data_IF_292348243190
#
_entry.id   IF_292348243190
#
_cell.length_a   1.000
_cell.length_b   1.000
_cell.length_c   1.000
_cell.angle_alpha   90.00
_cell.angle_beta   90.00
_cell.angle_gamma   90.00
#
_symmetry.space_group_name_H-M   'P 1'
#
loop_
_entity.id
_entity.type
_entity.pdbx_description
1 polymer ?
#
# COMPACT_ATOMS: atom_id res chain seq x y z
N UNK A 1 1.25 31.97 -2.01
CA UNK A 1 0.38 30.72 -1.74
C UNK A 1 1.13 29.93 -1.47
N UNK A 2 1.44 29.22 0.09
CA UNK A 2 2.56 28.28 0.23
C UNK A 2 1.98 26.98 -0.12
N UNK A 3 3.09 26.40 -1.08
CA UNK A 3 2.58 25.17 -1.45
C UNK A 3 3.39 23.63 -0.66
N UNK A 4 3.19 22.75 -0.74
CA UNK A 4 4.32 21.41 0.16
C UNK A 4 4.54 21.14 -0.68
N UNK A 5 6.05 19.98 -1.21
CA UNK A 5 5.97 18.88 -1.89
C UNK A 5 6.36 17.75 -0.77
N UNK A 6 6.25 16.29 -1.13
CA UNK A 6 6.71 15.24 -0.33
C UNK A 6 7.03 14.78 -1.40
N UNK A 7 8.18 14.39 -1.50
CA UNK A 7 9.14 12.87 -1.74
C UNK A 7 8.80 11.43 -0.91
N UNK A 8 8.69 10.62 -2.00
CA UNK A 8 8.92 9.50 -1.65
C UNK A 8 10.20 8.65 -2.16
N UNK A 9 10.74 7.35 -1.55
CA UNK A 9 12.00 7.45 -1.66
C UNK A 9 12.35 5.84 -0.67
N UNK A 10 11.99 5.11 -0.85
CA UNK A 10 12.98 4.15 0.57
C UNK A 10 14.38 3.75 0.17
N UNK A 11 15.33 4.76 0.99
CA UNK A 11 16.77 4.05 0.58
C UNK A 11 17.31 4.68 1.69
N UNK A 12 17.86 3.97 2.07
CA UNK A 12 19.13 4.39 2.93
C UNK A 12 20.33 5.61 2.98
N UNK A 13 19.78 6.59 1.99
CA UNK A 13 20.27 7.57 1.56
C UNK A 13 19.13 8.24 0.76
N UNK A 14 18.90 9.74 1.12
CA UNK A 14 17.42 10.18 0.96
C UNK A 14 18.16 10.72 -0.26
N UNK A 15 17.58 9.90 -1.56
CA UNK A 15 17.83 10.44 -3.02
C UNK A 15 16.83 11.51 -3.67
N UNK A 16 17.27 12.68 -3.35
CA UNK A 16 15.78 14.07 -3.75
C UNK A 16 16.29 13.13 -5.45
N UNK A 17 15.12 13.24 -6.52
CA UNK A 17 14.87 13.78 -7.31
C UNK A 17 15.82 14.54 -8.61
N UNK A 18 16.28 14.25 -9.19
CA UNK A 18 16.42 15.92 -10.47
C UNK A 18 15.63 16.23 -11.38
N UNK A 19 14.79 16.82 -10.51
CA UNK A 19 13.33 17.57 -11.01
C UNK A 19 13.96 19.08 -11.43
N UNK A 20 13.24 19.61 -12.68
CA UNK A 20 13.42 20.72 -13.22
C UNK A 20 12.90 21.97 -12.45
N UNK A 21 13.29 22.75 -12.27
CA UNK A 21 12.90 23.94 -11.23
C UNK A 21 12.68 23.56 -9.32
N UNK A 22 12.97 22.26 -9.12
CA UNK A 22 12.72 21.95 -7.68
C UNK A 22 13.55 23.30 -6.65
N UNK A 23 14.71 23.54 -7.30
CA UNK A 23 15.09 24.67 -6.75
C UNK A 23 14.99 25.59 -6.63
N UNK A 24 13.77 26.34 -7.59
CA UNK A 24 12.83 27.16 -7.69
C UNK A 24 12.03 27.60 -6.85
N UNK A 25 11.57 26.32 -6.49
CA UNK A 25 10.32 26.29 -5.42
C UNK A 25 10.27 26.73 -4.39
N UNK A 26 9.25 27.78 -4.36
CA UNK A 26 9.23 29.05 -3.15
C UNK A 26 8.60 28.38 -1.99
N UNK A 27 7.74 27.07 -2.10
CA UNK A 27 6.93 26.22 -0.84
C UNK A 27 8.09 25.56 -0.28
N UNK A 28 8.07 25.09 0.87
CA UNK A 28 8.39 23.68 1.64
C UNK A 28 8.56 22.63 1.17
N UNK A 29 9.75 21.86 1.12
CA UNK A 29 9.49 20.30 0.40
C UNK A 29 10.21 19.58 1.46
N UNK A 30 9.75 18.33 1.61
CA UNK A 30 10.09 17.57 2.29
C UNK A 30 10.45 15.61 1.71
N UNK A 31 11.56 15.06 2.13
CA UNK A 31 11.72 13.51 1.65
C UNK A 31 11.59 12.83 2.78
N UNK A 32 10.53 12.25 2.78
CA UNK A 32 10.22 11.16 3.92
C UNK A 32 10.70 10.47 4.86
N UNK A 33 12.37 10.18 3.85
CA UNK A 33 13.49 9.59 4.86
C UNK A 33 13.89 11.08 5.54
N UNK A 34 13.65 11.90 5.46
CA UNK A 34 14.72 13.36 6.20
C UNK A 34 13.19 13.89 7.18
N UNK A 35 12.20 13.37 7.63
CA UNK A 35 11.32 13.97 8.13
C UNK A 35 11.81 14.78 9.79
N UNK A 36 11.06 16.07 9.24
CA UNK A 36 11.49 16.75 10.86
C UNK A 36 10.46 15.89 11.97
N UNK A 37 10.94 16.14 13.02
CA UNK A 37 10.91 15.20 14.43
C UNK A 37 10.02 16.30 15.19
N UNK A 38 9.58 17.80 15.04
CA UNK A 38 8.68 18.39 14.86
C UNK A 38 7.32 18.37 14.33
N UNK A 39 7.43 17.06 13.30
CA UNK A 39 6.12 16.70 12.33
C UNK A 39 6.21 17.93 11.81
N UNK A 40 5.13 18.18 10.21
CA UNK A 40 4.87 18.81 9.38
C UNK A 40 3.47 19.30 9.62
N UNK A 41 3.06 20.51 9.51
CA UNK A 41 1.69 20.95 9.26
C UNK A 41 1.06 21.44 7.85
N UNK A 42 0.41 20.48 7.66
CA UNK A 42 -0.87 20.84 6.10
C UNK A 42 -2.18 21.35 5.97
N UNK A 43 -2.24 21.69 7.30
CA UNK A 43 -3.34 22.43 8.02
C UNK A 43 -3.74 23.69 6.65
N UNK A 44 -4.43 23.73 5.96
CA UNK A 44 -4.81 24.53 4.92
C UNK A 44 -3.64 24.59 3.40
N UNK A 45 -2.89 23.86 3.50
CA UNK A 45 -1.77 23.85 2.34
C UNK A 45 -2.38 22.95 0.92
N UNK A 46 -1.55 23.76 0.09
CA UNK A 46 -1.66 22.60 -0.97
C UNK A 46 -0.88 21.38 -1.25
N UNK A 47 -0.68 20.88 -1.18
CA UNK A 47 0.28 19.28 -0.91
C UNK A 47 0.49 19.14 -2.28
N UNK A 48 1.61 18.40 -2.65
CA UNK A 48 2.21 17.60 -4.04
C UNK A 48 2.65 16.28 -3.14
N UNK A 49 2.42 15.48 -3.36
CA UNK A 49 3.45 14.08 -3.46
C UNK A 49 3.71 13.53 -4.13
N UNK A 50 4.67 13.07 -4.19
CA UNK A 50 5.57 12.74 -5.33
C UNK A 50 5.93 11.17 -5.05
N UNK A 51 5.19 10.23 -5.45
CA UNK A 51 5.60 8.82 -5.18
C UNK A 51 4.23 7.84 -4.93
N UNK A 52 4.10 7.04 -5.12
CA UNK A 52 2.94 5.94 -4.18
C UNK A 52 3.97 4.44 -3.96
N UNK A 53 5.06 4.27 -3.51
CA UNK A 53 5.90 3.44 -2.70
C UNK A 53 5.00 3.60 -1.34
N UNK A 54 5.34 2.70 -0.61
CA UNK A 54 4.96 1.98 0.83
C UNK A 54 4.59 3.59 1.47
N UNK A 55 5.78 4.29 1.44
CA UNK A 55 5.60 5.49 2.24
C UNK A 55 4.47 6.48 2.02
N UNK A 56 4.35 6.56 0.47
CA UNK A 56 3.34 7.36 -0.15
C UNK A 56 2.17 6.89 -0.07
N UNK A 57 1.51 5.88 -0.10
CA UNK A 57 0.43 4.93 0.15
C UNK A 57 -0.15 5.31 1.62
N UNK A 58 0.71 5.19 2.73
CA UNK A 58 0.60 5.14 4.39
C UNK A 58 0.45 6.56 4.67
N UNK A 59 1.15 7.65 3.79
CA UNK A 59 1.15 9.11 3.88
C UNK A 59 -0.22 9.86 3.33
N UNK A 60 -0.21 9.60 2.01
CA UNK A 60 -1.58 10.33 1.37
C UNK A 60 -2.86 10.35 2.33
N UNK A 61 -3.45 8.95 2.85
CA UNK A 61 -4.10 9.61 4.24
C UNK A 61 -4.64 10.24 4.99
N UNK A 62 -3.36 10.74 5.78
CA UNK A 62 -2.94 11.15 6.49
C UNK A 62 -2.91 12.79 6.34
N UNK A 63 -2.23 13.35 5.14
CA UNK A 63 -1.96 14.65 4.23
C UNK A 63 -4.01 14.68 4.00
N UNK A 64 -4.28 14.25 3.67
CA UNK A 64 -5.37 14.40 3.06
C UNK A 64 -6.78 14.51 4.19
N UNK A 65 -6.15 14.32 5.73
CA UNK A 65 -6.92 15.09 6.64
C UNK A 65 -7.01 16.18 6.96
N UNK A 66 -6.03 17.22 6.69
CA UNK A 66 -5.87 18.52 6.76
C UNK A 66 -5.67 19.08 5.79
N UNK A 67 -4.66 18.48 4.70
CA UNK A 67 -4.67 19.65 3.34
C UNK A 67 -5.53 20.39 2.99
N UNK A 68 -5.76 21.51 1.95
CA UNK A 68 -6.47 22.31 1.45
C UNK A 68 -6.82 21.54 -0.06
N UNK A 69 -5.73 20.98 -0.22
CA UNK A 69 -5.89 19.82 -1.34
C UNK A 69 -4.24 18.88 -1.27
N UNK A 70 -4.35 17.90 -1.81
CA UNK A 70 -3.75 17.10 -1.94
C UNK A 70 -3.53 16.72 -3.75
N UNK A 71 -2.21 16.81 -3.96
CA UNK A 71 -2.11 16.52 -5.60
C UNK A 71 -1.14 14.95 -5.47
N UNK A 72 -1.64 13.63 -6.12
CA UNK A 72 -1.00 12.84 -5.97
C UNK A 72 0.16 12.29 -7.24
N UNK A 73 1.14 12.69 -7.46
CA UNK A 73 1.62 12.57 -8.49
C UNK A 73 2.00 11.01 -8.89
N UNK A 74 1.42 10.21 -9.61
CA UNK A 74 2.24 8.67 -9.70
C UNK A 74 2.97 8.47 -10.98
N UNK A 75 3.60 7.81 -11.26
CA UNK A 75 4.64 7.36 -12.25
C UNK A 75 3.98 5.87 -12.81
N UNK A 76 4.07 5.14 -11.75
CA UNK A 76 3.96 3.36 -11.58
C UNK A 76 2.92 3.21 -10.47
N UNK A 77 2.03 2.10 -10.27
CA UNK A 77 1.07 2.04 -9.67
C UNK A 77 1.49 1.24 -8.66
N UNK A 78 1.87 0.49 -7.60
CA UNK A 78 1.86 -0.23 -6.38
C UNK A 78 0.90 -1.30 -6.04
N UNK A 79 1.05 -2.64 -5.81
CA UNK A 79 0.10 -3.47 -5.54
C UNK A 79 0.14 -2.72 -3.46
N UNK A 80 -1.39 -2.80 -3.20
CA UNK A 80 -1.34 -2.28 -1.91
C UNK A 80 -3.03 -2.89 -1.09
N UNK A 81 -2.68 -4.01 -0.51
CA UNK A 81 -3.80 -4.58 0.72
C UNK A 81 -3.55 -3.84 2.03
N UNK A 82 -4.93 -4.31 2.28
CA UNK A 82 -5.41 -3.57 3.84
C UNK A 82 -4.13 -4.38 4.84
N UNK A 83 -3.80 -3.09 5.66
CA UNK A 83 -3.10 -3.49 6.93
C UNK A 83 -4.13 -3.74 7.71
N UNK A 84 -5.09 -3.31 8.01
CA UNK A 84 -5.94 -4.09 9.10
C UNK A 84 -5.28 -3.91 10.68
N UNK A 85 -5.30 -2.35 10.73
CA UNK A 85 -4.18 -2.11 11.76
C UNK A 85 -5.61 -2.08 12.91
N UNK A 86 -5.31 -2.72 14.06
CA UNK A 86 -5.88 -2.21 15.34
C UNK A 86 -4.82 -1.77 16.40
N UNK A 87 -5.79 -1.93 17.53
CA UNK A 87 -5.31 -1.16 18.84
C UNK A 87 -4.50 -2.63 19.44
N UNK A 88 -3.77 -2.80 20.31
CA UNK A 88 -2.83 -3.39 20.68
C UNK A 88 -3.20 -3.59 22.04
N UNK A 89 -4.42 -4.26 22.11
CA UNK A 89 -5.00 -4.67 23.55
C UNK A 89 -3.68 -5.46 24.68
N UNK A 90 -4.41 -5.64 25.94
CA UNK A 90 -3.57 -6.63 26.74
C UNK A 90 -3.70 -8.26 26.73
N UNK A 91 -4.77 -8.39 25.99
CA UNK A 91 -5.57 -9.58 25.70
C UNK A 91 -4.47 -10.22 24.84
N UNK A 92 -4.40 -9.36 23.64
CA UNK A 92 -3.36 -9.63 22.67
C UNK A 92 -2.03 -9.60 22.35
N UNK A 93 -1.45 -8.85 23.43
CA UNK A 93 0.06 -8.80 24.03
C UNK A 93 -0.09 -10.06 24.81
N UNK A 94 -0.93 -10.45 26.00
CA UNK A 94 -0.76 -11.65 26.53
C UNK A 94 -0.54 -12.97 25.73
N UNK A 95 -1.24 -12.78 24.95
CA UNK A 95 -1.73 -13.81 23.52
C UNK A 95 0.00 -14.12 23.17
N UNK A 96 0.49 -12.89 22.37
CA UNK A 96 2.34 -13.25 21.86
C UNK A 96 3.09 -13.53 23.14
N UNK A 97 3.16 -12.69 24.11
CA UNK A 97 3.97 -13.32 25.24
C UNK A 97 4.27 -14.46 24.99
N UNK A 98 2.73 -15.58 25.34
CA UNK A 98 2.87 -16.64 26.28
C UNK A 98 2.93 -17.49 24.78
N UNK A 99 2.62 -17.28 23.53
CA UNK A 99 3.16 -18.34 22.51
C UNK A 99 4.51 -17.81 21.69
N UNK A 100 5.11 -16.87 22.35
CA UNK A 100 6.29 -15.82 21.47
C UNK A 100 7.44 -16.76 21.29
N UNK A 101 6.96 -18.32 21.50
CA UNK A 101 8.24 -19.34 21.06
C UNK A 101 8.11 -19.64 20.24
N UNK A 102 7.05 -20.03 19.79
CA UNK A 102 6.16 -21.17 18.91
C UNK A 102 5.70 -20.17 17.57
N UNK A 103 5.93 -18.86 18.18
CA UNK A 103 5.35 -17.44 17.04
C UNK A 103 7.23 -17.79 16.18
N UNK A 104 8.22 -17.33 17.02
CA UNK A 104 10.08 -17.11 16.41
C UNK A 104 10.00 -18.66 15.50
N UNK A 105 9.44 -19.80 15.72
CA UNK A 105 9.49 -21.25 15.40
C UNK A 105 8.86 -21.28 13.78
N UNK A 106 7.70 -20.63 14.14
CA UNK A 106 7.41 -20.24 12.51
C UNK A 106 7.97 -19.39 11.64
N UNK A 107 7.92 -18.24 12.26
CA UNK A 107 9.28 -17.40 11.52
C UNK A 107 10.18 -18.10 11.09
N UNK A 108 11.30 -18.70 11.83
CA UNK A 108 12.38 -19.36 11.25
C UNK A 108 11.91 -20.11 9.83
N UNK A 109 10.80 -21.20 9.88
CA UNK A 109 10.27 -22.24 9.26
C UNK A 109 9.84 -21.52 7.96
N UNK A 110 9.54 -20.24 7.85
CA UNK A 110 8.43 -19.93 6.71
C UNK A 110 9.82 -19.46 5.75
N UNK A 111 9.51 -19.52 4.10
CA UNK A 111 10.72 -18.95 3.49
C UNK A 111 10.57 -17.61 3.25
N UNK A 112 9.96 -16.83 3.76
CA UNK A 112 9.87 -15.03 3.89
C UNK A 112 10.38 -14.66 5.27
N UNK A 113 10.47 -15.75 6.42
CA UNK A 113 10.73 -14.77 7.81
C UNK A 113 9.77 -14.39 8.13
N UNK A 114 8.27 -14.65 7.90
CA UNK A 114 7.11 -13.95 8.35
C UNK A 114 6.19 -14.47 9.53
N UNK A 115 5.39 -14.05 10.40
CA UNK A 115 4.81 -15.03 10.95
C UNK A 115 3.06 -15.78 10.51
N UNK A 116 3.18 -15.88 9.90
CA UNK A 116 2.18 -16.65 9.04
C UNK A 116 2.05 -17.65 7.89
N UNK A 117 1.46 -18.94 7.89
CA UNK A 117 1.19 -20.03 7.15
C UNK A 117 1.30 -19.99 5.85
N UNK A 118 1.85 -20.22 4.97
CA UNK A 118 1.92 -20.08 3.17
C UNK A 118 1.08 -21.76 3.52
N UNK A 119 -0.78 -21.59 2.38
CA UNK A 119 -0.71 -22.40 1.96
C UNK A 119 -0.39 -23.62 1.17
N UNK A 120 -1.01 -24.82 1.53
CA UNK A 120 -0.21 -26.08 0.32
C UNK A 120 -1.64 -26.07 -0.25
N UNK A 121 -1.87 -25.15 -0.60
CA UNK A 121 -3.35 -25.67 -2.00
C UNK A 121 -2.96 -25.04 -3.04
N UNK A 122 -3.16 -25.56 -4.52
CA UNK A 122 -2.65 -24.68 -5.48
C UNK A 122 -4.50 -23.76 -5.66
N UNK A 123 -3.83 -22.72 -6.21
CA UNK A 123 -4.60 -21.57 -7.00
C UNK A 123 -6.29 -22.63 -7.72
N UNK A 124 -5.85 -23.35 -8.51
CA UNK A 124 -6.96 -23.89 -9.23
C UNK A 124 -7.50 -25.54 -8.41
N UNK A 125 -6.87 -25.81 -7.51
CA UNK A 125 -7.12 -27.26 -6.99
C UNK A 125 -9.01 -26.95 -6.20
N UNK A 126 -9.15 -25.47 -6.56
CA UNK A 126 -10.45 -25.32 -5.66
C UNK A 126 -10.95 -24.32 -6.84
N UNK A 127 -12.57 -24.53 -6.48
CA UNK A 127 -13.94 -23.81 -7.62
C UNK A 127 -13.41 -21.99 -7.79
N UNK A 128 -13.95 -21.33 -8.89
CA UNK A 128 -13.69 -19.75 -8.62
C UNK A 128 -14.51 -19.64 -7.76
N UNK A 129 -15.39 -20.14 -7.33
CA UNK A 129 -16.48 -19.41 -6.11
C UNK A 129 -15.81 -19.39 -4.57
N UNK A 130 -14.54 -20.84 -4.70
CA UNK A 130 -14.14 -20.97 -3.29
C UNK A 130 -12.84 -20.19 -3.69
N UNK A 131 -12.63 -20.01 -4.37
CA UNK A 131 -11.40 -19.27 -4.53
C UNK A 131 -11.62 -17.74 -4.13
N UNK A 132 -12.67 -17.20 -4.90
CA UNK A 132 -13.66 -16.35 -4.80
C UNK A 132 -13.35 -15.55 -3.17
N UNK A 133 -14.26 -16.64 -1.82
CA UNK A 133 -14.20 -16.39 -0.52
C UNK A 133 -12.57 -16.43 -0.14
N UNK A 134 -11.76 -17.22 -0.75
CA UNK A 134 -10.40 -17.57 0.20
C UNK A 134 -10.07 -16.14 0.29
N UNK A 135 -10.12 -15.40 -1.21
CA UNK A 135 -9.41 -14.02 -1.52
C UNK A 135 -10.07 -13.00 -0.58
N UNK A 136 -11.74 -13.22 -0.70
CA UNK A 136 -12.38 -11.88 0.12
C UNK A 136 -11.91 -12.12 1.96
N UNK A 137 -11.87 -13.40 2.27
CA UNK A 137 -11.62 -14.00 3.76
C UNK A 137 -9.77 -13.26 4.00
N UNK A 138 -9.02 -13.49 2.96
CA UNK A 138 -7.83 -12.92 3.16
C UNK A 138 -7.42 -11.60 3.19
N UNK A 139 -8.52 -10.69 2.76
CA UNK A 139 -8.69 -9.03 2.03
C UNK A 139 -8.94 -8.81 3.20
N UNK A 140 -10.27 -9.44 3.98
CA UNK A 140 -10.41 -8.98 5.42
C UNK A 140 -9.78 -8.92 6.69
N UNK A 141 -8.67 -10.32 6.61
CA UNK A 141 -7.89 -10.29 7.55
C UNK A 141 -6.84 -8.98 7.15
N UNK A 142 -6.18 -9.18 6.13
CA UNK A 142 -5.50 -7.94 5.63
C UNK A 142 -3.78 -8.56 6.42
N UNK A 143 -3.19 -7.56 5.62
CA UNK A 143 -1.38 -8.11 6.50
C UNK A 143 -1.23 -8.61 4.74
N UNK A 144 0.21 -9.14 5.43
CA UNK A 144 1.29 -9.39 4.34
C UNK A 144 1.19 -11.30 3.70
N UNK A 145 0.19 -11.91 4.84
CA UNK A 145 -0.31 -13.84 4.85
C UNK A 145 -1.49 -13.27 3.56
N UNK A 146 -2.10 -12.02 3.03
CA UNK A 146 -2.82 -12.30 1.76
C UNK A 146 -1.73 -13.32 0.83
N UNK A 147 -0.36 -12.97 0.21
CA UNK A 147 0.22 -13.26 -0.94
C UNK A 147 0.13 -14.79 -0.80
N UNK A 148 0.42 -15.14 0.80
CA UNK A 148 0.85 -16.62 1.11
C UNK A 148 -0.96 -17.84 1.12
N UNK A 149 -2.17 -16.86 0.58
CA UNK A 149 -3.47 -18.16 0.27
C UNK A 149 -3.90 -18.91 0.03
N UNK A 150 -2.67 -19.07 -1.69
CA UNK A 150 -2.20 -20.24 -2.28
C UNK A 150 -1.05 -20.34 -2.28
N UNK A 151 -0.22 -21.36 -2.61
CA UNK A 151 1.05 -21.83 -2.85
C UNK A 151 1.53 -21.34 -4.10
N UNK A 152 0.92 -20.94 -5.18
CA UNK A 152 1.78 -20.76 -6.93
C UNK A 152 1.56 -19.23 -7.25
N UNK A 153 0.57 -18.51 -6.30
CA UNK A 153 0.26 -17.17 -6.24
C UNK A 153 1.77 -16.54 -7.23
N UNK A 154 2.91 -16.88 -6.62
CA UNK A 154 4.36 -16.12 -6.73
C UNK A 154 4.93 -16.68 -8.12
N UNK A 155 4.50 -18.30 -8.09
CA UNK A 155 5.27 -18.75 -9.15
C UNK A 155 4.71 -19.37 -10.58
N UNK A 156 2.98 -19.28 -10.39
CA UNK A 156 2.50 -19.63 -11.73
C UNK A 156 1.42 -18.23 -11.96
N UNK A 157 2.11 -17.66 -13.32
CA UNK A 157 1.02 -16.56 -13.97
C UNK A 157 -0.08 -16.78 -13.75
N UNK A 158 -1.03 -17.40 -14.05
CA UNK A 158 -2.30 -18.00 -14.37
C UNK A 158 -2.78 -17.47 -12.86
N UNK A 159 -2.46 -18.11 -11.99
CA UNK A 159 -2.95 -18.15 -10.38
C UNK A 159 -2.37 -16.69 -9.83
N UNK A 160 -1.44 -16.15 -10.32
CA UNK A 160 -0.99 -15.04 -10.42
C UNK A 160 -2.40 -13.76 -10.65
N UNK A 161 -2.38 -13.84 -12.13
CA UNK A 161 -3.42 -13.03 -13.14
C UNK A 161 -4.92 -13.21 -11.92
N UNK A 162 -5.08 -14.63 -11.35
CA UNK A 162 -6.61 -14.43 -10.23
C UNK A 162 -6.53 -13.30 -9.36
N UNK A 163 -5.57 -13.42 -8.90
CA UNK A 163 -5.87 -12.31 -6.98
C UNK A 163 -5.38 -11.05 -7.60
N UNK A 164 -4.22 -10.93 -9.11
CA UNK A 164 -4.47 -9.41 -9.17
C UNK A 164 -6.07 -9.37 -10.32
N UNK A 165 -6.83 -9.78 -10.64
CA UNK A 165 -8.03 -9.56 -10.93
C UNK A 165 -8.91 -9.36 -9.78
N UNK A 166 -9.04 -10.29 -8.55
CA UNK A 166 -9.89 -9.98 -7.34
C UNK A 166 -9.22 -8.47 -6.62
N UNK A 167 -7.92 -8.25 -6.49
CA UNK A 167 -7.82 -6.61 -6.28
C UNK A 167 -8.15 -5.95 -7.26
N UNK A 168 -8.53 -5.63 -8.39
CA UNK A 168 -8.39 -4.73 -9.07
C UNK A 168 -10.19 -4.67 -8.72
N UNK A 169 -10.85 -5.56 -8.88
CA UNK A 169 -12.02 -5.64 -8.34
C UNK A 169 -12.38 -4.99 -7.33
N UNK A 170 -11.52 -5.21 -6.31
CA UNK A 170 -11.71 -4.60 -4.63
C UNK A 170 -11.73 -3.31 -4.61
N UNK A 171 -10.31 -2.45 -5.61
CA UNK A 171 -10.01 -1.08 -5.60
C UNK A 171 -11.26 -0.22 -6.82
N UNK A 172 -11.63 -0.85 -7.96
CA UNK A 172 -12.31 -0.48 -8.53
C UNK A 172 -14.56 -0.22 -7.72
N UNK A 173 -14.18 -1.01 -6.80
CA UNK A 173 -15.56 -1.05 -5.84
C UNK A 173 -15.24 0.07 -5.03
N UNK A 174 -14.09 -0.13 -4.53
CA UNK A 174 -14.16 1.15 -3.44
C UNK A 174 -14.15 2.56 -4.03
N UNK A 175 -13.52 2.70 -5.31
CA UNK A 175 -13.26 4.22 -5.38
C UNK A 175 -14.40 4.57 -6.19
N UNK A 176 -14.34 5.70 -5.80
CA UNK A 176 -15.83 6.02 -6.91
C UNK A 176 -15.68 7.02 -8.15
N UNK A 177 -14.50 7.57 -8.44
CA UNK A 177 -13.65 7.68 -9.73
C UNK A 177 -13.15 6.58 -10.41
N UNK A 178 -14.18 6.26 -11.51
CA UNK A 178 -13.45 5.08 -12.20
C UNK A 178 -12.20 5.24 -13.10
N UNK A 179 -12.01 6.32 -13.53
CA UNK A 179 -10.56 7.06 -14.27
C UNK A 179 -9.45 6.65 -13.25
N UNK A 180 -9.56 7.28 -11.97
CA UNK A 180 -8.49 7.04 -10.92
C UNK A 180 -8.29 5.45 -10.56
N UNK A 181 -9.49 4.51 -10.68
CA UNK A 181 -9.19 3.30 -10.25
C UNK A 181 -8.63 2.35 -11.40
N UNK A 182 -8.76 2.84 -12.66
CA UNK A 182 -8.29 2.08 -13.83
C UNK A 182 -6.30 2.87 -13.63
N UNK A 183 -5.87 4.07 -13.06
CA UNK A 183 -4.96 4.29 -13.25
C UNK A 183 -3.87 3.85 -12.18
N UNK A 184 -4.46 3.67 -11.06
CA UNK A 184 -3.68 3.22 -9.52
C UNK A 184 -3.62 1.58 -9.74
N UNK A 185 -4.59 0.84 -10.50
CA UNK A 185 -4.54 -0.80 -10.99
C UNK A 185 -4.20 -1.09 -12.56
N UNK A 186 -3.46 -0.09 -13.03
CA UNK A 186 -2.56 -0.42 -14.49
C UNK A 186 -1.20 -0.96 -14.14
N UNK A 187 -0.85 -1.88 -13.69
CA UNK A 187 -0.34 -2.81 -12.75
C UNK A 187 0.42 -3.56 -14.04
N UNK A 188 2.08 -2.98 -14.41
CA UNK A 188 2.66 -3.66 -15.34
C UNK A 188 3.53 -4.87 -14.80
N UNK A 189 3.07 -5.04 -13.81
CA UNK A 189 3.98 -6.38 -13.55
C UNK A 189 2.91 -6.84 -12.37
N UNK A 190 3.27 -8.57 -12.03
CA UNK A 190 2.86 -9.56 -11.47
C UNK A 190 2.45 -9.36 -9.81
N UNK A 191 1.65 -9.60 -9.09
CA UNK A 191 1.23 -9.27 -7.60
C UNK A 191 2.44 -10.15 -7.11
N UNK A 192 2.93 -9.54 -5.71
CA UNK A 192 4.11 -10.18 -4.59
C UNK A 192 5.60 -10.46 -5.78
N UNK A 193 5.94 -9.50 -6.97
CA UNK A 193 7.10 -9.13 -7.92
C UNK A 193 7.68 -8.14 -6.89
N UNK A 194 6.68 -7.07 -6.74
CA UNK A 194 8.06 -6.59 -5.39
C UNK A 194 6.71 -6.35 -4.44
N UNK A 195 7.48 -5.99 -2.95
CA UNK A 195 6.89 -6.44 -1.95
C UNK A 195 5.39 -5.69 -2.18
N UNK A 196 4.71 -6.46 -2.19
CA UNK A 196 3.34 -5.16 -1.97
C UNK A 196 3.68 -4.18 -0.56
N UNK A 197 2.53 -3.37 -0.78
CA UNK A 197 2.49 -2.06 0.28
C UNK A 197 1.36 -2.78 1.13
N UNK A 198 1.37 -2.31 2.43
CA UNK A 198 -0.17 -2.07 3.12
C UNK A 198 -0.30 -0.87 3.62
N UNK A 199 -1.62 -0.87 3.21
CA UNK A 199 -2.35 1.14 3.04
C UNK A 199 -3.74 0.44 4.65
N UNK A 200 -4.12 1.73 5.06
CA UNK A 200 -5.13 1.71 5.86
C UNK A 200 -5.40 2.91 4.74
N UNK A 201 -6.63 2.77 4.24
CA UNK A 201 -7.64 4.03 3.63
C UNK A 201 -7.27 4.76 2.19
N UNK A 202 -6.11 4.02 1.95
CA UNK A 202 -5.31 4.69 0.55
C UNK A 202 -6.46 5.04 -0.73
N UNK A 203 -6.95 4.17 -1.00
CA UNK A 203 -8.20 4.00 -1.84
C UNK A 203 -9.65 5.05 -1.63
N UNK A 204 -9.98 4.78 -0.48
CA UNK A 204 -10.65 5.69 -0.11
C UNK A 204 -10.49 7.29 0.26
N UNK A 205 -9.03 7.39 0.42
CA UNK A 205 -8.75 8.59 0.01
C UNK A 205 -8.94 9.36 -1.27
N UNK A 206 -9.06 8.90 -2.40
CA UNK A 206 -9.29 9.48 -3.68
C UNK A 206 -10.89 9.51 -4.02
N UNK A 207 -11.40 9.79 -3.20
CA UNK A 207 -13.12 9.56 -2.93
C UNK A 207 -13.07 10.96 -1.62
N UNK A 208 -12.21 11.55 -1.99
CA UNK A 208 -12.12 13.23 -1.19
C UNK A 208 -12.05 14.22 -2.00
N UNK A 209 -12.90 15.05 -1.93
CA UNK A 209 -13.22 16.34 -2.91
C UNK A 209 -11.64 17.03 -2.93
N UNK A 210 -10.95 17.01 -2.40
CA UNK A 210 -9.50 17.61 -1.67
C UNK A 210 -8.51 16.87 -2.29
N UNK A 211 -8.53 15.63 -2.53
CA UNK A 211 -7.95 14.72 -3.54
C UNK A 211 -7.74 14.49 -4.79
N UNK A 212 -6.53 14.57 -5.58
CA UNK A 212 -6.76 14.40 -6.86
C UNK A 212 -5.53 13.47 -7.36
N UNK A 213 -5.60 12.58 -8.21
CA UNK A 213 -4.69 11.60 -8.88
C UNK A 213 -4.17 12.58 -9.97
N UNK A 214 -2.66 12.58 -10.20
CA UNK A 214 -1.89 13.17 -11.22
C UNK A 214 -1.19 11.76 -11.78
N UNK A 215 -1.48 11.49 -13.54
CA UNK A 215 -0.64 10.25 -13.77
C UNK A 215 0.44 11.20 -14.50
N UNK A 216 1.65 10.58 -14.58
CA UNK A 216 3.00 10.83 -14.95
C UNK A 216 3.90 10.20 -15.51
N UNK A 217 3.08 8.69 -15.86
CA UNK A 217 3.64 7.57 -16.44
C UNK A 217 4.09 8.04 -18.02
N UNK A 218 3.66 8.98 -18.66
CA UNK A 218 3.82 9.33 -19.92
C UNK A 218 5.14 10.50 -20.00
#
# INVERSE_FOLDING_TARGET
>A
KSGIIVGNIIDSAANIPKINGLRKFKGKWYHTGKWPHTGVDFKNKRVAQIGVGSTGIQLAPEIAKSAKKLSIFQRSPNFSIPARNEIVNDKYKKKIKDNYQEIRDLIKSTPTGHAFHFSSQSTFDVSNEDRKKIYENGWQKGGLGFRGLFKDITTNLDANKTIVNFIKEKVETTMLNKHYAKVVTDFKYPFATRRPTLNTDYYETFNKDNVELIDISK
#
